data_IF_232181646175
#
_entry.id   IF_232181646175
#
_cell.length_a   1.000
_cell.length_b   1.000
_cell.length_c   1.000
_cell.angle_alpha   90.00
_cell.angle_beta   90.00
_cell.angle_gamma   90.00
#
_symmetry.space_group_name_H-M   'P 1'
#
loop_
_entity.id
_entity.type
_entity.pdbx_description
1 polymer ?
#
# COMPACT_ATOMS: atom_id res chain seq x y z
N UNK A 1 29.52 15.05 9.96
CA UNK A 1 28.36 14.66 10.69
C UNK A 1 28.55 12.93 9.88
N UNK A 2 27.55 12.32 10.91
CA UNK A 2 27.42 10.92 10.68
C UNK A 2 26.02 10.62 9.76
N UNK A 3 26.06 9.79 9.07
CA UNK A 3 25.12 9.46 7.92
C UNK A 3 23.33 9.63 8.82
N UNK A 4 23.75 9.01 10.30
CA UNK A 4 22.59 8.47 10.97
C UNK A 4 22.13 10.42 11.64
N UNK A 5 23.24 11.20 11.82
CA UNK A 5 22.57 12.67 11.86
C UNK A 5 21.97 13.37 10.65
N UNK A 6 22.41 13.53 9.71
CA UNK A 6 22.07 13.94 8.44
C UNK A 6 20.73 13.56 8.14
N UNK A 7 20.52 12.06 7.95
CA UNK A 7 19.18 11.10 8.06
C UNK A 7 17.86 11.50 8.69
N UNK A 8 18.33 11.57 10.37
CA UNK A 8 17.47 12.13 11.33
C UNK A 8 16.99 13.92 11.16
N UNK A 9 18.21 14.40 10.56
CA UNK A 9 17.37 15.34 10.45
C UNK A 9 16.78 16.07 9.16
N UNK A 10 16.97 15.20 8.48
CA UNK A 10 15.93 15.21 7.51
C UNK A 10 14.67 14.61 7.74
N UNK A 11 14.37 13.69 8.37
CA UNK A 11 13.40 13.11 8.97
C UNK A 11 12.19 14.14 9.84
N UNK A 12 13.29 15.26 10.63
CA UNK A 12 12.60 15.98 11.50
C UNK A 12 11.97 16.98 10.99
N UNK A 13 12.84 17.37 9.77
CA UNK A 13 12.37 18.55 8.67
C UNK A 13 10.98 17.92 7.63
N UNK A 14 10.93 16.76 7.61
CA UNK A 14 9.51 16.56 6.49
C UNK A 14 8.66 16.57 6.83
N UNK A 15 7.75 16.29 8.32
CA UNK A 15 6.49 16.88 8.43
C UNK A 15 6.21 18.26 8.06
N UNK A 16 7.34 18.73 8.36
CA UNK A 16 7.06 20.55 8.13
C UNK A 16 6.85 21.05 6.67
N UNK A 17 7.93 20.47 5.76
CA UNK A 17 7.93 20.30 4.51
C UNK A 17 6.63 19.58 3.42
N UNK A 18 6.26 18.56 3.81
CA UNK A 18 4.90 18.04 4.13
C UNK A 18 3.81 18.88 4.30
N UNK A 19 3.53 19.58 5.30
CA UNK A 19 2.61 20.48 5.87
C UNK A 19 2.61 21.72 4.91
N UNK A 20 3.29 22.27 4.83
CA UNK A 20 3.69 23.08 3.95
C UNK A 20 3.06 22.81 2.22
N UNK A 21 3.54 21.74 1.92
CA UNK A 21 3.26 21.55 0.53
C UNK A 21 1.83 21.57 0.06
N UNK A 22 1.26 20.46 1.42
CA UNK A 22 -0.36 19.87 1.37
C UNK A 22 -1.24 21.60 1.72
N UNK A 23 -0.46 22.67 2.66
CA UNK A 23 -1.07 23.84 2.59
C UNK A 23 -1.28 24.10 0.98
N UNK A 24 -0.23 24.40 0.59
CA UNK A 24 0.02 25.26 -0.77
C UNK A 24 -1.17 24.09 -2.32
N UNK A 25 -1.41 23.15 -1.40
CA UNK A 25 -2.00 22.49 -2.78
C UNK A 25 -3.32 22.90 -2.46
N UNK A 26 -3.65 22.87 -1.26
CA UNK A 26 -5.26 23.57 -0.70
C UNK A 26 -5.33 24.47 -1.18
N UNK A 27 -4.61 25.51 -1.42
CA UNK A 27 -4.47 26.89 -1.76
C UNK A 27 -4.89 26.92 -3.09
N UNK A 28 -4.04 26.58 -3.98
CA UNK A 28 -4.18 25.93 -5.21
C UNK A 28 -5.49 25.45 -5.71
N UNK A 29 -6.21 24.39 -4.99
CA UNK A 29 -7.56 23.84 -4.78
C UNK A 29 -8.40 24.42 -4.86
N UNK A 30 -8.42 25.56 -3.86
CA UNK A 30 -9.58 26.63 -3.78
C UNK A 30 -9.06 27.80 -4.53
N UNK A 31 -8.20 28.37 -5.17
CA UNK A 31 -7.68 28.96 -6.11
C UNK A 31 -8.39 28.69 -7.44
N UNK A 32 -8.75 27.17 -7.94
CA UNK A 32 -8.72 26.29 -9.55
C UNK A 32 -10.47 26.73 -8.55
N UNK A 33 -10.89 26.30 -8.15
CA UNK A 33 -12.18 26.29 -7.52
C UNK A 33 -13.13 27.43 -8.13
N UNK A 34 -12.67 28.20 -7.40
CA UNK A 34 -13.19 29.99 -7.18
C UNK A 34 -13.11 30.30 -9.18
N UNK A 35 -11.80 29.63 -9.52
CA UNK A 35 -11.77 30.18 -11.25
C UNK A 35 -12.77 29.77 -12.06
N UNK A 36 -12.63 28.16 -11.56
CA UNK A 36 -13.89 27.58 -12.07
C UNK A 36 -14.48 28.26 -12.24
N UNK A 37 -15.85 28.10 -10.94
CA UNK A 37 -17.15 29.02 -10.86
C UNK A 37 -16.87 30.53 -11.38
N UNK A 38 -15.70 31.55 -11.43
CA UNK A 38 -16.42 32.68 -12.04
C UNK A 38 -16.18 32.00 -13.78
N UNK A 39 -15.17 31.46 -14.09
CA UNK A 39 -15.26 30.76 -15.40
C UNK A 39 -16.75 30.87 -15.84
N UNK A 40 -17.20 29.64 -15.51
CA UNK A 40 -18.78 29.20 -15.54
C UNK A 40 -19.87 30.07 -15.85
N UNK A 41 -19.71 31.64 -14.38
CA UNK A 41 -20.43 32.69 -14.72
C UNK A 41 -20.55 33.28 -16.00
N UNK A 42 -18.82 33.62 -16.40
CA UNK A 42 -18.44 34.34 -17.59
C UNK A 42 -19.46 33.63 -19.10
N UNK A 43 -18.96 32.27 -18.69
CA UNK A 43 -19.44 31.72 -20.05
C UNK A 43 -21.22 31.90 -20.00
N UNK A 44 -21.77 31.61 -18.78
CA UNK A 44 -23.23 31.74 -18.82
C UNK A 44 -23.65 33.06 -19.20
N UNK A 45 -23.17 34.00 -18.78
CA UNK A 45 -23.44 35.48 -18.97
C UNK A 45 -23.33 35.78 -20.59
N UNK A 46 -22.46 35.27 -21.12
CA UNK A 46 -21.76 35.63 -22.39
C UNK A 46 -22.87 34.54 -23.51
N UNK A 47 -23.20 33.69 -22.93
CA UNK A 47 -24.64 32.93 -23.51
C UNK A 47 -25.46 33.30 -23.72
N UNK A 48 -26.04 34.37 -22.38
CA UNK A 48 -27.26 34.86 -22.62
C UNK A 48 -27.13 36.04 -23.12
N UNK A 49 -26.22 36.86 -23.22
CA UNK A 49 -26.15 38.32 -24.31
C UNK A 49 -26.16 37.79 -25.45
N UNK A 50 -25.46 36.25 -25.84
CA UNK A 50 -25.94 35.92 -27.54
C UNK A 50 -27.15 35.59 -28.01
N UNK A 51 -28.13 35.02 -26.75
CA UNK A 51 -29.48 34.71 -26.81
C UNK A 51 -30.41 36.18 -27.34
N UNK A 52 -29.82 36.97 -26.38
CA UNK A 52 -30.62 38.29 -26.45
C UNK A 52 -30.38 38.96 -27.63
N UNK A 53 -29.29 38.42 -28.28
CA UNK A 53 -29.14 39.11 -29.42
C UNK A 53 -27.91 40.69 -29.14
N UNK A 54 -27.48 41.01 -27.93
CA UNK A 54 -26.66 41.92 -27.23
C UNK A 54 -25.00 41.69 -28.09
N UNK A 55 -25.05 40.67 -28.44
CA UNK A 55 -23.30 40.05 -28.62
C UNK A 55 -23.74 39.04 -29.94
N UNK A 56 -22.83 40.17 -31.21
CA UNK A 56 -23.07 39.39 -32.29
C UNK A 56 -21.28 38.84 -31.99
N UNK A 57 -21.65 37.69 -32.16
CA UNK A 57 -20.23 36.45 -32.53
C UNK A 57 -20.75 34.98 -32.23
N UNK A 58 -20.39 34.05 -32.81
CA UNK A 58 -20.80 32.26 -32.13
C UNK A 58 -19.82 32.05 -31.72
N UNK A 59 -18.61 33.23 -31.12
CA UNK A 59 -17.10 32.53 -30.37
C UNK A 59 -17.52 33.27 -29.20
N UNK A 60 -16.76 33.08 -27.84
CA UNK A 60 -16.37 33.12 -26.43
C UNK A 60 -15.34 34.22 -26.73
N UNK A 61 -15.55 35.32 -25.49
CA UNK A 61 -14.44 36.27 -25.66
C UNK A 61 -12.96 35.96 -25.61
N UNK A 62 -12.20 36.68 -25.72
CA UNK A 62 -10.55 36.01 -25.49
C UNK A 62 -10.36 36.13 -24.20
N UNK A 63 -10.97 37.02 -23.16
CA UNK A 63 -10.77 37.05 -21.98
C UNK A 63 -11.44 35.68 -21.29
N UNK A 64 -12.99 34.93 -21.77
CA UNK A 64 -13.02 33.53 -21.37
C UNK A 64 -12.08 32.60 -21.91
N UNK A 65 -11.69 32.94 -22.73
CA UNK A 65 -10.12 31.87 -23.08
C UNK A 65 -9.05 32.11 -22.40
N UNK A 66 -8.89 32.91 -21.83
CA UNK A 66 -7.39 33.53 -21.17
C UNK A 66 -7.80 33.21 -19.66
N UNK A 67 -9.25 32.76 -18.69
CA UNK A 67 -9.39 32.49 -17.80
C UNK A 67 -9.23 30.98 -17.50
N UNK A 68 -9.78 29.97 -18.81
CA UNK A 68 -9.35 28.69 -18.91
C UNK A 68 -8.10 28.57 -18.89
N UNK A 69 -7.38 29.34 -20.13
CA UNK A 69 -6.15 28.86 -20.35
C UNK A 69 -5.18 29.19 -18.74
N UNK A 70 -5.81 29.97 -17.82
CA UNK A 70 -5.45 30.00 -16.09
C UNK A 70 -5.57 29.09 -15.24
N UNK A 71 -6.46 28.63 -15.54
CA UNK A 71 -7.17 27.45 -14.85
C UNK A 71 -6.38 26.35 -14.98
N UNK A 72 -5.67 25.74 -16.37
CA UNK A 72 -5.28 24.68 -16.73
C UNK A 72 -3.48 24.80 -16.32
N UNK A 73 -2.99 26.07 -16.12
CA UNK A 73 -1.38 26.53 -15.38
C UNK A 73 -1.98 26.06 -13.92
N UNK A 74 -2.57 26.60 -13.36
CA UNK A 74 -2.98 26.09 -11.95
C UNK A 74 -3.27 24.24 -11.51
N UNK A 75 -4.21 23.90 -12.33
CA UNK A 75 -4.30 22.43 -12.61
C UNK A 75 -3.02 21.99 -12.56
N UNK A 76 -2.03 22.67 -13.37
CA UNK A 76 -0.34 21.91 -13.83
C UNK A 76 0.09 22.05 -12.58
N UNK A 77 0.46 23.34 -12.11
CA UNK A 77 0.98 23.33 -10.32
C UNK A 77 0.37 22.58 -9.79
N UNK A 78 -0.28 22.38 -9.30
CA UNK A 78 -1.08 21.15 -8.44
C UNK A 78 -0.24 19.49 -8.48
N UNK A 79 -0.94 19.41 -9.84
CA UNK A 79 0.21 18.28 -10.39
C UNK A 79 1.34 17.89 -10.34
N UNK A 80 2.39 18.97 -10.53
CA UNK A 80 3.86 19.47 -10.03
C UNK A 80 4.00 19.35 -8.60
N UNK A 81 3.23 20.25 -7.67
CA UNK A 81 3.27 20.05 -6.64
C UNK A 81 3.38 18.33 -5.66
N UNK A 82 1.94 17.92 -6.36
CA UNK A 82 1.62 16.34 -5.85
C UNK A 82 2.69 15.57 -6.06
N UNK A 83 3.15 15.84 -7.26
CA UNK A 83 4.57 14.49 -7.54
C UNK A 83 5.72 14.87 -6.59
N UNK A 84 6.35 16.14 -6.35
CA UNK A 84 7.00 16.28 -5.76
C UNK A 84 6.71 15.92 -4.33
N UNK A 85 5.92 16.32 -3.75
CA UNK A 85 5.20 15.56 -2.52
C UNK A 85 5.48 14.28 -2.41
N UNK A 86 5.40 13.26 -3.23
CA UNK A 86 4.97 11.77 -3.40
C UNK A 86 6.35 11.26 -3.80
N UNK A 87 7.14 12.44 -4.61
CA UNK A 87 8.71 12.00 -4.73
C UNK A 87 9.71 11.83 -2.93
N UNK A 88 9.11 13.20 -2.88
CA UNK A 88 10.27 13.52 -1.13
C UNK A 88 9.77 12.22 -0.48
N UNK A 89 8.52 11.18 -0.28
CA UNK A 89 8.02 10.93 0.73
C UNK A 89 9.18 9.38 0.58
N UNK A 90 8.55 9.29 -1.21
CA UNK A 90 9.29 7.98 -1.87
C UNK A 90 10.97 8.04 -1.57
N UNK A 91 11.31 9.11 -1.27
CA UNK A 91 13.17 9.48 -1.73
C UNK A 91 13.13 8.76 -0.13
N UNK A 92 12.38 9.23 1.29
CA UNK A 92 12.38 8.82 2.62
C UNK A 92 12.75 6.97 2.87
N UNK A 93 11.08 6.97 1.78
CA UNK A 93 11.30 5.69 2.32
C UNK A 93 12.46 4.65 1.58
N UNK A 94 12.61 5.02 0.49
CA UNK A 94 13.89 3.99 0.07
C UNK A 94 15.32 4.52 0.94
N UNK A 95 15.51 5.48 1.35
CA UNK A 95 16.09 6.01 2.33
C UNK A 95 16.12 4.87 3.65
N UNK A 96 14.93 4.90 4.17
CA UNK A 96 15.14 3.55 5.49
C UNK A 96 14.88 2.70 5.03
N UNK A 97 14.64 2.01 4.25
CA UNK A 97 14.78 0.86 3.46
C UNK A 97 16.42 0.34 3.35
N UNK A 98 17.30 1.13 2.50
CA UNK A 98 18.67 1.27 2.57
C UNK A 98 19.33 0.98 4.05
N UNK A 99 18.84 1.80 5.39
CA UNK A 99 19.16 1.50 6.42
C UNK A 99 18.89 0.82 7.02
N UNK A 100 17.94 -0.27 7.24
CA UNK A 100 17.43 -1.65 7.39
C UNK A 100 18.31 -2.59 6.67
N UNK A 101 18.65 -2.54 5.18
CA UNK A 101 19.42 -3.37 4.97
C UNK A 101 20.76 -3.58 5.58
N UNK A 102 21.65 -1.89 5.26
CA UNK A 102 22.84 -1.87 5.86
C UNK A 102 22.60 -2.27 7.48
N UNK A 103 21.80 -1.84 8.31
CA UNK A 103 21.58 -2.24 10.04
C UNK A 103 21.42 -4.17 10.30
N UNK A 104 20.81 -4.81 9.00
CA UNK A 104 20.93 -6.29 9.03
C UNK A 104 22.36 -6.67 9.06
N UNK A 105 22.84 -6.73 7.73
CA UNK A 105 24.46 -6.93 7.01
C UNK A 105 25.44 -6.45 8.43
N UNK A 106 25.13 -5.40 9.42
CA UNK A 106 26.12 -5.37 10.45
C UNK A 106 25.40 -6.35 11.40
N UNK A 107 24.08 -6.54 11.95
CA UNK A 107 24.19 -7.48 12.45
C UNK A 107 24.88 -8.71 12.12
N UNK A 108 24.40 -9.29 11.30
CA UNK A 108 24.95 -10.52 10.59
C UNK A 108 26.69 -10.64 10.31
N UNK A 109 27.27 -9.86 10.46
CA UNK A 109 28.58 -9.40 10.18
C UNK A 109 29.15 -9.56 12.04
N UNK A 110 28.62 -9.35 12.61
CA UNK A 110 28.60 -9.21 14.19
C UNK A 110 28.29 -10.54 15.05
N UNK A 111 27.48 -11.02 14.67
CA UNK A 111 27.27 -12.43 14.40
C UNK A 111 28.35 -13.58 13.60
N UNK A 112 29.05 -13.07 12.97
CA UNK A 112 29.57 -13.57 12.27
C UNK A 112 31.31 -13.55 12.78
N UNK A 113 31.62 -12.45 13.92
CA UNK A 113 32.45 -11.63 14.12
C UNK A 113 32.96 -12.27 15.66
N UNK A 114 31.92 -12.93 16.01
CA UNK A 114 31.90 -14.02 17.81
C UNK A 114 32.78 -15.02 17.18
N UNK A 115 34.09 -15.40 17.73
CA UNK A 115 34.38 -16.62 17.87
C UNK A 115 33.50 -17.92 18.96
N UNK A 116 33.26 -18.76 18.04
CA UNK A 116 32.76 -20.11 19.12
C UNK A 116 33.27 -20.36 20.20
N UNK A 117 33.65 -20.06 21.24
CA UNK A 117 34.03 -20.14 22.73
C UNK A 117 33.04 -21.40 23.31
N UNK A 118 33.67 -22.49 23.54
CA UNK A 118 33.22 -23.29 24.47
C UNK A 118 32.42 -24.54 24.40
N UNK A 119 32.45 -25.08 23.57
CA UNK A 119 32.25 -27.47 24.08
C UNK A 119 33.69 -27.57 23.88
N UNK A 120 34.02 -27.77 25.14
CA UNK A 120 35.46 -28.26 25.51
C UNK A 120 34.85 -29.84 24.89
N UNK A 121 35.27 -30.74 24.35
CA UNK A 121 35.85 -31.62 24.01
C UNK A 121 36.47 -32.54 24.80
N UNK A 122 36.23 -32.76 25.91
CA UNK A 122 37.00 -34.00 26.58
C UNK A 122 36.53 -35.28 27.24
N UNK A 123 36.99 -35.91 26.21
CA UNK A 123 36.66 -37.68 25.92
C UNK A 123 37.64 -38.23 27.00
N UNK A 124 36.99 -39.18 27.68
CA UNK A 124 37.93 -39.75 28.55
C UNK A 124 36.90 -40.70 29.11
N UNK A 125 36.73 -42.34 28.47
CA UNK A 125 36.23 -43.42 28.65
C UNK A 125 35.72 -44.08 30.07
N UNK A 126 34.83 -44.94 30.46
CA UNK A 126 35.08 -46.05 31.28
C UNK A 126 33.30 -46.40 31.53
N UNK A 127 32.73 -47.69 31.35
CA UNK A 127 31.77 -48.40 31.91
C UNK A 127 31.47 -48.61 32.95
N UNK A 128 30.33 -48.35 33.96
CA UNK A 128 29.60 -49.31 34.58
C UNK A 128 28.34 -49.26 34.87
N UNK A 129 27.48 -50.33 34.65
CA UNK A 129 25.73 -49.90 34.67
C UNK A 129 25.68 -50.06 36.39
N UNK A 130 24.50 -50.06 37.42
CA UNK A 130 22.94 -49.00 36.88
C UNK A 130 22.23 -48.63 37.92
N UNK A 131 21.30 -47.73 37.75
CA UNK A 131 20.53 -47.29 38.89
C UNK A 131 19.51 -46.30 38.74
N UNK A 132 18.34 -46.84 39.55
CA UNK A 132 16.90 -46.37 39.27
C UNK A 132 16.30 -44.74 39.91
N UNK A 133 15.38 -43.97 39.12
CA UNK A 133 14.65 -43.36 39.97
C UNK A 133 14.03 -42.05 38.49
N UNK A 134 12.75 -42.48 38.48
CA UNK A 134 11.74 -41.36 38.54
C UNK A 134 12.28 -39.82 38.41
N UNK A 135 11.58 -38.86 37.23
CA UNK A 135 10.62 -38.82 37.17
C UNK A 135 10.34 -37.76 36.10
N UNK A 136 8.97 -37.52 35.31
CA UNK A 136 8.53 -36.51 34.69
C UNK A 136 9.47 -35.39 33.86
N UNK A 137 8.74 -35.09 32.25
CA UNK A 137 8.82 -34.03 31.97
C UNK A 137 8.90 -33.58 30.34
N UNK A 138 7.96 -33.41 29.59
CA UNK A 138 7.58 -32.78 28.58
C UNK A 138 8.55 -32.33 27.67
N UNK A 139 8.42 -32.78 26.62
CA UNK A 139 8.31 -31.72 25.59
C UNK A 139 9.60 -32.59 24.11
N UNK A 140 8.94 -32.52 22.19
CA UNK A 140 9.22 -32.24 21.62
C UNK A 140 10.91 -32.09 20.65
N UNK A 141 10.41 -33.14 19.61
CA UNK A 141 11.38 -33.43 18.27
C UNK A 141 10.91 -34.49 17.56
N UNK A 142 10.94 -34.35 16.45
CA UNK A 142 11.45 -34.46 15.01
C UNK A 142 10.69 -34.15 13.88
N UNK A 143 11.49 -33.38 12.93
CA UNK A 143 12.71 -33.43 12.12
C UNK A 143 11.32 -34.22 10.67
N UNK A 144 11.30 -33.71 9.99
CA UNK A 144 12.08 -33.76 8.67
C UNK A 144 11.62 -33.19 7.45
N UNK A 145 12.14 -31.90 6.70
CA UNK A 145 13.36 -32.48 5.81
C UNK A 145 13.68 -30.93 4.92
N UNK A 146 14.82 -30.57 4.13
CA UNK A 146 15.25 -30.15 3.17
C UNK A 146 14.96 -30.20 1.77
N UNK A 147 14.65 -28.83 1.18
CA UNK A 147 15.57 -28.60 1.15
C UNK A 147 15.64 -27.00 0.05
N UNK A 148 16.96 -25.97 0.21
CA UNK A 148 17.19 -25.61 -1.11
C UNK A 148 16.46 -24.26 -1.61
N UNK A 149 16.68 -23.16 -1.31
CA UNK A 149 17.19 -21.97 -2.47
C UNK A 149 16.84 -21.81 -4.08
N UNK A 150 16.53 -20.73 -4.29
CA UNK A 150 17.01 -20.15 -5.83
C UNK A 150 15.09 -20.10 -6.42
N UNK A 151 14.59 -19.21 -6.57
CA UNK A 151 13.72 -18.47 -7.86
C UNK A 151 13.83 -17.30 -7.47
N UNK A 152 15.14 -16.44 -8.21
CA UNK A 152 14.40 -15.32 -8.47
C UNK A 152 13.90 -15.74 -10.52
N UNK A 153 13.10 -15.55 -10.89
CA UNK A 153 12.69 -14.81 -12.17
C UNK A 153 11.64 -14.49 -12.42
N UNK A 154 10.72 -13.29 -13.51
CA UNK A 154 10.11 -12.62 -13.36
C UNK A 154 9.49 -13.40 -14.50
N UNK A 155 7.82 -13.75 -14.28
CA UNK A 155 6.99 -14.42 -15.08
C UNK A 155 6.16 -12.86 -15.65
N UNK A 156 6.86 -12.51 -16.71
CA UNK A 156 6.30 -11.33 -17.92
C UNK A 156 4.98 -12.19 -18.31
N UNK A 157 3.70 -12.09 -17.86
CA UNK A 157 2.79 -12.04 -18.50
C UNK A 157 1.60 -11.09 -18.00
N UNK A 158 1.70 -10.32 -19.73
CA UNK A 158 1.24 -9.10 -19.89
C UNK A 158 -0.84 -9.76 -19.86
N UNK A 159 -1.58 -9.03 -18.75
CA UNK A 159 -2.73 -9.17 -19.02
C UNK A 159 -3.59 -7.62 -19.75
N UNK A 160 -3.74 -7.38 -20.85
CA UNK A 160 -4.39 -6.70 -21.80
C UNK A 160 -5.65 -5.83 -20.97
N UNK A 161 -6.04 -4.86 -20.40
CA UNK A 161 -7.29 -3.75 -20.70
C UNK A 161 -7.26 -2.66 -19.44
N UNK A 162 -8.21 -1.55 -20.41
CA UNK A 162 -7.95 -0.63 -21.26
C UNK A 162 -7.51 0.71 -20.78
N UNK A 163 -7.02 1.83 -21.69
CA UNK A 163 -6.21 2.52 -21.33
C UNK A 163 -7.12 3.65 -20.58
N UNK A 164 -6.72 4.08 -19.36
CA UNK A 164 -7.37 4.51 -18.43
C UNK A 164 -6.72 4.91 -17.66
N UNK A 165 -5.05 6.25 -17.74
CA UNK A 165 -4.42 6.99 -16.98
C UNK A 165 -3.87 5.94 -15.65
N UNK A 166 -2.91 4.67 -16.47
CA UNK A 166 -1.93 3.99 -15.55
C UNK A 166 -1.06 5.34 -14.74
N UNK A 167 -1.20 5.39 -13.71
CA UNK A 167 -0.11 5.88 -12.17
C UNK A 167 0.36 4.56 -12.16
N UNK A 168 1.74 4.50 -12.83
CA UNK A 168 2.58 3.07 -12.55
C UNK A 168 3.05 3.31 -11.26
N UNK A 169 1.89 3.15 -9.90
CA UNK A 169 2.60 3.80 -8.71
C UNK A 169 2.84 2.12 -8.09
N UNK A 170 4.20 1.62 -7.99
CA UNK A 170 4.97 0.91 -7.03
C UNK A 170 3.70 -0.02 -6.08
N UNK A 171 3.30 -1.29 -6.40
CA UNK A 171 2.07 -1.60 -5.15
C UNK A 171 2.75 -1.95 -4.29
N UNK A 172 2.68 -1.30 -3.50
CA UNK A 172 3.00 -1.23 -1.77
C UNK A 172 3.05 -2.89 -1.21
N UNK A 173 3.93 -3.73 -1.10
CA UNK A 173 4.91 -4.78 -0.70
C UNK A 173 4.02 -4.82 1.08
N UNK A 174 3.49 -3.98 1.62
CA UNK A 174 2.93 -3.73 3.14
C UNK A 174 1.23 -3.87 3.03
N UNK A 175 0.90 -3.59 1.89
CA UNK A 175 -0.63 -3.56 2.15
C UNK A 175 -0.94 -5.25 1.88
N UNK A 176 -1.79 -5.21 3.65
CA UNK A 176 -2.35 -6.59 3.73
C UNK A 176 -3.61 -7.54 2.61
N UNK A 177 -3.04 -8.88 2.23
CA UNK A 177 -3.77 -9.37 1.31
C UNK A 177 -5.05 -9.97 1.96
N UNK A 178 -6.22 -9.83 0.65
CA UNK A 178 -7.63 -10.34 1.26
C UNK A 178 -8.07 -11.14 -0.02
N UNK A 179 -9.16 -11.93 0.49
CA UNK A 179 -9.82 -12.67 -0.36
C UNK A 179 -8.84 -14.06 -0.99
N UNK A 180 -9.41 -15.04 -1.31
CA UNK A 180 -8.75 -16.33 -1.66
C UNK A 180 -7.50 -16.47 -3.07
N UNK A 181 -7.64 -14.80 -3.43
CA UNK A 181 -6.66 -14.40 -4.31
C UNK A 181 -5.72 -13.79 -3.89
N UNK A 182 -5.41 -13.75 -2.51
CA UNK A 182 -4.51 -12.92 -2.02
C UNK A 182 -3.98 -11.98 -2.64
N UNK A 183 -4.87 -11.01 -3.18
CA UNK A 183 -4.65 -9.20 -3.53
C UNK A 183 -4.89 -8.52 -2.93
N UNK A 184 -4.69 -7.18 -3.40
CA UNK A 184 -5.06 -6.26 -2.13
C UNK A 184 -6.65 -5.98 -2.21
N UNK A 185 -7.13 -5.09 -1.17
CA UNK A 185 -8.49 -4.41 -1.53
C UNK A 185 -8.84 -3.48 -2.60
N UNK A 186 -9.20 -4.33 -3.70
CA UNK A 186 -10.17 -3.19 -4.68
C UNK A 186 -11.21 -4.12 -5.24
N UNK A 187 -11.65 -2.61 -5.58
CA UNK A 187 -13.51 -2.68 -6.34
C UNK A 187 -14.40 -2.61 -5.08
N UNK A 188 -15.52 -3.12 -4.47
CA UNK A 188 -16.50 -3.99 -3.79
C UNK A 188 -16.14 -4.92 -2.85
N UNK A 189 -15.90 -4.46 -1.78
CA UNK A 189 -15.79 -6.24 -1.02
C UNK A 189 -16.79 -6.16 0.07
N UNK A 190 -16.79 -7.52 -0.04
CA UNK A 190 -17.88 -8.23 1.22
C UNK A 190 -16.95 -8.73 2.39
N UNK A 191 -17.29 -8.84 3.86
CA UNK A 191 -17.23 -9.43 4.92
C UNK A 191 -17.57 -10.84 5.10
N UNK A 192 -17.66 -11.78 5.39
CA UNK A 192 -18.08 -12.81 6.30
C UNK A 192 -18.19 -12.25 7.72
N UNK A 193 -19.91 -12.61 7.57
CA UNK A 193 -20.26 -12.80 9.18
C UNK A 193 -19.74 -13.98 10.19
N UNK A 194 -18.79 -14.65 9.74
CA UNK A 194 -18.31 -15.67 10.80
C UNK A 194 -17.38 -15.29 11.60
N UNK A 195 -17.05 -14.82 12.69
CA UNK A 195 -15.91 -14.32 13.48
C UNK A 195 -14.90 -15.43 13.62
N UNK A 196 -14.92 -16.89 13.08
CA UNK A 196 -14.36 -17.42 13.33
C UNK A 196 -13.29 -17.57 11.49
N UNK A 197 -13.75 -16.67 10.75
CA UNK A 197 -13.29 -16.50 9.43
C UNK A 197 -12.18 -16.09 9.46
N UNK A 198 -10.75 -16.64 8.91
CA UNK A 198 -9.53 -16.16 8.66
C UNK A 198 -9.02 -15.23 7.62
N UNK A 199 -9.75 -14.99 6.91
CA UNK A 199 -9.86 -14.05 5.59
C UNK A 199 -11.10 -12.73 5.67
N UNK A 200 -11.84 -13.11 6.79
CA UNK A 200 -12.52 -11.59 6.66
C UNK A 200 -13.56 -11.23 5.72
N UNK A 201 -12.36 -10.93 3.88
CA UNK A 201 -13.00 -9.37 3.40
C UNK A 201 -12.89 -10.28 1.97
N UNK A 202 -13.87 -10.20 1.06
CA UNK A 202 -13.85 -11.26 -0.21
C UNK A 202 -14.18 -9.52 -1.36
N UNK A 203 -13.67 -9.81 -2.38
CA UNK A 203 -13.83 -9.24 -3.56
C UNK A 203 -15.06 -9.39 -3.90
N UNK A 204 -16.15 -9.15 -4.42
CA UNK A 204 -17.21 -9.38 -5.28
C UNK A 204 -17.27 -9.99 -6.39
N UNK A 205 -16.72 -9.86 -7.62
CA UNK A 205 -16.45 -10.23 -8.89
C UNK A 205 -15.94 -11.61 -8.24
N UNK A 206 -14.54 -11.98 -6.96
CA UNK A 206 -13.98 -13.24 -6.76
C UNK A 206 -15.37 -14.04 -6.53
N UNK A 207 -16.17 -13.84 -5.42
CA UNK A 207 -17.22 -14.59 -4.60
C UNK A 207 -18.75 -14.54 -5.68
N UNK A 208 -18.41 -13.96 -6.76
CA UNK A 208 -19.75 -13.62 -7.68
C UNK A 208 -20.79 -13.11 -7.51
N UNK A 209 -20.82 -11.98 -6.51
CA UNK A 209 -21.71 -11.01 -6.21
C UNK A 209 -21.40 -10.04 -6.99
N UNK A 210 -22.60 -9.22 -7.51
CA UNK A 210 -22.83 -8.44 -8.05
C UNK A 210 -23.56 -6.87 -7.41
N UNK A 211 -24.09 -7.22 -6.32
CA UNK A 211 -25.04 -6.67 -5.42
C UNK A 211 -24.18 -6.56 -3.88
N UNK A 212 -24.85 -5.81 -3.02
CA UNK A 212 -24.56 -5.87 -1.50
C UNK A 212 -25.70 -6.92 -1.06
N UNK A 213 -25.14 -8.12 -0.80
CA UNK A 213 -26.08 -9.12 0.12
C UNK A 213 -27.02 -8.40 1.19
N UNK A 214 -28.30 -8.93 0.66
CA UNK A 214 -29.15 -8.63 1.64
C UNK A 214 -29.00 -9.23 2.98
N UNK A 215 -28.38 -8.59 4.07
CA UNK A 215 -28.63 -9.77 5.38
C UNK A 215 -27.05 -10.51 5.44
N UNK A 216 -27.17 -11.69 6.61
CA UNK A 216 -25.85 -12.28 6.83
C UNK A 216 -25.34 -13.20 5.58
N UNK A 217 -24.16 -12.49 4.89
CA UNK A 217 -23.16 -13.49 4.17
C UNK A 217 -22.31 -14.34 4.42
N UNK A 218 -21.92 -15.14 4.45
CA UNK A 218 -20.93 -16.40 4.61
C UNK A 218 -20.17 -16.38 2.97
N UNK A 219 -18.47 -16.77 3.10
CA UNK A 219 -18.25 -17.10 2.03
C UNK A 219 -17.87 -19.03 1.91
N UNK A 220 -17.77 -19.47 1.08
CA UNK A 220 -18.03 -20.96 0.52
C UNK A 220 -17.24 -21.37 1.73
N UNK A 221 -16.48 -21.53 2.73
CA UNK A 221 -15.60 -21.95 3.65
C UNK A 221 -16.85 -22.07 4.77
N UNK A 222 -17.37 -21.02 5.21
CA UNK A 222 -18.30 -20.44 6.32
C UNK A 222 -19.47 -21.03 6.06
N UNK A 223 -19.79 -21.11 4.97
CA UNK A 223 -21.28 -21.76 4.49
C UNK A 223 -21.47 -22.92 4.42
N UNK A 224 -20.16 -23.87 4.13
CA UNK A 224 -20.25 -25.62 4.23
C UNK A 224 -20.33 -25.48 6.14
N UNK A 225 -19.60 -25.15 6.61
CA UNK A 225 -19.43 -25.35 8.27
C UNK A 225 -20.82 -25.19 8.73
N UNK A 226 -22.02 -24.27 8.61
CA UNK A 226 -23.00 -24.15 9.09
C UNK A 226 -24.50 -25.04 8.64
N UNK A 227 -24.04 -25.50 7.53
CA UNK A 227 -24.84 -26.76 7.06
C UNK A 227 -24.57 -27.96 7.59
N UNK A 228 -23.55 -28.30 8.12
CA UNK A 228 -23.09 -29.74 8.75
C UNK A 228 -23.68 -29.77 10.06
N UNK A 229 -23.83 -28.56 10.95
CA UNK A 229 -24.14 -28.60 12.24
C UNK A 229 -25.67 -28.99 12.37
N UNK A 230 -26.85 -28.58 11.00
CA UNK A 230 -28.50 -28.90 11.07
C UNK A 230 -28.99 -30.29 10.67
N UNK A 231 -27.61 -31.53 11.39
CA UNK A 231 -28.12 -32.65 10.86
C UNK A 231 -27.61 -33.73 12.31
N UNK A 232 -27.71 -33.07 12.87
CA UNK A 232 -27.70 -34.29 14.05
C UNK A 232 -28.57 -34.26 15.18
#
# INVERSE_FOLDING_TARGET
MSFLDEFQADLEALPNILQKKYALLRDLDKSLEDLRRQNEQRCEQEIEEIKQGVKSGNTFSDEVLDEQRHSIRIADEKVALAVHAYDLVDTHIQQLDQYLKKCNEELRRDKESVPPEGISSSSVDASTKPGRGSESGRGGRKNTRLATQAATEATNAASTNPPGMELDIPIDPNEPTYCFCNQVSFGEMVACDNPDCKIEWFHYGCVGLKDVPKGKWYCSDCAGLKSRRKGR
#
